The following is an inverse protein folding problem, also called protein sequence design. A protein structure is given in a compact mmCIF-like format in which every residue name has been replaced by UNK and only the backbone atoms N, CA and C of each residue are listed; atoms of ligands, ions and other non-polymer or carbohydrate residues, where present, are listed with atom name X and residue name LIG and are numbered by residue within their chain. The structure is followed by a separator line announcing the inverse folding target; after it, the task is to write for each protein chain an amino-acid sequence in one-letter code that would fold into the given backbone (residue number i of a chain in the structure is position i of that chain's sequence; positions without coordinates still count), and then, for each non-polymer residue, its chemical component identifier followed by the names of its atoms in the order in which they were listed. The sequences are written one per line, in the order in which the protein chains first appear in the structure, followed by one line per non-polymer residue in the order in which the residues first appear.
data_IF_233264551426
#
_entry.id   IF_233264551426
#
_cell.length_a   1.000
_cell.length_b   1.000
_cell.length_c   1.000
_cell.angle_alpha   90.00
_cell.angle_beta   90.00
_cell.angle_gamma   90.00
#
_symmetry.space_group_name_H-M   'P 1'
#
loop_
_entity.id
_entity.type
_entity.pdbx_description
1 polymer ?
#
# COMPACT_ATOMS: atom_id res chain seq x y z
N UNK A 1 -8.35 -8.23 -3.23
CA UNK A 1 -6.59 -7.98 -3.02
C UNK A 1 -6.59 -8.79 -1.87
N UNK A 2 -5.08 -9.39 -1.47
CA UNK A 2 -4.61 -10.03 -0.37
C UNK A 2 -4.09 -8.96 0.81
N UNK A 3 -3.56 -7.43 0.13
CA UNK A 3 -2.76 -6.89 1.17
C UNK A 3 -2.82 -5.06 0.23
N UNK A 4 -3.37 -4.65 0.98
CA UNK A 4 -2.83 -2.70 0.79
C UNK A 4 -1.95 -2.31 1.15
N UNK A 5 -0.79 -1.46 -0.05
CA UNK A 5 0.37 -1.10 1.00
C UNK A 5 0.23 0.54 0.87
N UNK A 6 0.33 1.00 1.87
CA UNK A 6 -0.10 2.71 1.51
C UNK A 6 1.25 3.16 1.66
N UNK A 7 1.83 4.47 1.11
CA UNK A 7 2.74 5.19 1.58
C UNK A 7 2.59 6.35 2.76
N UNK A 8 3.36 6.51 3.51
CA UNK A 8 2.82 7.35 4.79
C UNK A 8 2.51 8.73 5.03
N UNK A 9 4.10 9.14 4.27
CA UNK A 9 4.13 10.64 3.95
C UNK A 9 2.54 11.22 3.55
N UNK A 10 1.40 10.57 2.82
CA UNK A 10 0.74 11.83 2.47
C UNK A 10 -0.57 12.26 3.41
N UNK A 11 -0.92 13.55 2.93
CA UNK A 11 -1.89 14.36 3.86
C UNK A 11 -3.00 13.83 4.21
N UNK A 12 -3.02 13.76 5.47
CA UNK A 12 -3.38 12.58 6.50
C UNK A 12 -5.07 13.16 6.32
N UNK A 13 -6.23 13.67 4.95
CA UNK A 13 -7.32 13.36 4.59
C UNK A 13 -7.60 12.35 3.93
N UNK A 14 -6.67 11.66 2.84
CA UNK A 14 -6.43 10.42 2.05
C UNK A 14 -6.34 9.03 1.92
N UNK A 15 -6.09 9.04 3.48
CA UNK A 15 -5.44 7.80 4.37
C UNK A 15 -6.13 7.42 4.92
N UNK A 16 -7.35 7.83 5.75
CA UNK A 16 -8.37 8.08 6.37
C UNK A 16 -9.32 6.90 5.93
N UNK A 17 -9.74 7.93 4.13
CA UNK A 17 -10.78 6.95 3.96
C UNK A 17 -10.11 5.41 3.10
N UNK A 18 -9.08 5.61 2.55
CA UNK A 18 -8.27 4.12 2.22
C UNK A 18 -8.62 3.05 3.42
N UNK A 19 -7.52 3.34 4.43
CA UNK A 19 -7.84 2.39 5.57
C UNK A 19 -9.34 1.55 5.94
N UNK A 20 -10.60 3.16 5.66
CA UNK A 20 -11.88 2.43 6.34
C UNK A 20 -12.09 1.43 5.15
N UNK A 21 -11.88 1.60 3.64
CA UNK A 21 -12.44 0.81 2.80
C UNK A 21 -11.72 -0.49 3.47
N UNK A 22 -10.58 -0.41 2.92
CA UNK A 22 -9.51 -1.46 3.21
C UNK A 22 -10.21 -2.45 4.75
N UNK A 23 -10.25 -1.94 5.59
CA UNK A 23 -10.99 -2.34 6.82
C UNK A 23 -12.22 -2.97 6.71
N UNK A 24 -13.03 -2.54 5.98
CA UNK A 24 -14.66 -2.95 5.46
C UNK A 24 -14.32 -3.73 4.77
N UNK A 25 -12.96 -4.16 3.78
CA UNK A 25 -13.04 -5.50 2.52
C UNK A 25 -12.37 -6.31 3.58
N UNK A 26 -11.87 -6.54 4.85
CA UNK A 26 -11.15 -7.67 5.68
C UNK A 26 -9.66 -7.51 4.78
N UNK A 27 -9.52 -6.76 4.39
CA UNK A 27 -8.23 -6.85 3.57
C UNK A 27 -6.56 -6.17 4.72
N UNK A 28 -5.91 -6.86 4.72
CA UNK A 28 -4.39 -6.82 5.63
C UNK A 28 -3.93 -5.24 4.47
N UNK A 29 -3.42 -4.21 5.34
CA UNK A 29 -3.39 -3.01 5.25
C UNK A 29 -1.68 -2.70 5.94
N UNK A 30 -0.82 -2.57 5.13
CA UNK A 30 0.33 -2.11 5.15
C UNK A 30 1.06 -0.83 5.10
N UNK A 31 1.39 -0.02 6.08
CA UNK A 31 1.88 1.04 6.14
C UNK A 31 4.16 1.70 5.47
N UNK A 32 3.49 1.94 4.21
CA UNK A 32 5.06 1.63 4.23
C UNK A 32 5.57 3.09 4.80
N UNK A 33 6.57 3.21 4.97
CA UNK A 33 7.20 4.20 6.01
C UNK A 33 7.97 5.15 5.02
N UNK A 34 7.89 5.28 3.90
CA UNK A 34 8.37 6.44 3.04
C UNK A 34 7.19 7.57 1.98
N UNK A 35 7.94 8.08 1.14
CA UNK A 35 7.01 8.57 0.17
C UNK A 35 6.51 8.47 -1.35
N UNK A 36 5.30 8.96 -1.38
CA UNK A 36 4.69 7.93 -2.50
C UNK A 36 5.80 7.62 -4.13
N UNK A 37 6.95 8.85 -3.81
CA UNK A 37 8.27 7.95 -4.93
C UNK A 37 8.76 7.54 -4.42
N UNK A 38 9.88 7.40 -3.50
CA UNK A 38 10.17 5.88 -2.09
C UNK A 38 9.00 4.98 -2.57
N UNK A 39 8.04 4.82 -2.78
CA UNK A 39 7.33 3.44 -3.33
C UNK A 39 7.32 3.22 -4.41
N UNK A 40 7.25 4.18 -5.68
CA UNK A 40 7.54 4.31 -6.74
C UNK A 40 8.55 3.85 -6.92
N UNK A 41 9.69 3.76 -6.23
CA UNK A 41 11.13 3.33 -7.00
C UNK A 41 11.13 1.99 -6.56
N UNK A 42 10.56 2.10 -4.96
CA UNK A 42 10.64 0.13 -4.58
C UNK A 42 9.88 -0.63 -5.73
N UNK A 43 8.78 -0.22 -6.35
CA UNK A 43 7.75 -0.84 -7.40
C UNK A 43 8.73 -1.02 -9.31
N UNK A 44 9.96 0.01 -8.73
CA UNK A 44 10.87 -0.22 -9.88
C UNK A 44 9.95 0.88 -11.19
N UNK A 45 9.29 2.30 -10.79
CA UNK A 45 8.47 2.63 -11.31
C UNK A 45 8.77 4.43 -11.09
N UNK A 46 9.28 4.75 -12.46
CA UNK A 46 9.72 6.43 -12.47
C UNK A 46 8.77 7.61 -12.22
N UNK A 47 7.58 6.90 -11.73
CA UNK A 47 6.73 8.00 -10.95
C UNK A 47 6.09 7.71 -9.86
N UNK A 48 5.32 8.63 -8.63
CA UNK A 48 4.54 8.30 -7.48
C UNK A 48 3.48 7.33 -7.54
N UNK A 49 3.89 6.43 -6.51
CA UNK A 49 2.80 5.09 -6.21
C UNK A 49 1.93 5.25 -5.10
N UNK A 50 1.32 5.97 -4.60
CA UNK A 50 0.22 6.55 -3.32
C UNK A 50 0.50 4.92 -2.65
N UNK A 51 -0.48 3.93 -3.27
CA UNK A 51 -1.19 2.97 -2.98
C UNK A 51 -0.59 1.94 -4.05
N UNK A 52 -0.72 0.54 -3.50
CA UNK A 52 -0.07 -0.45 -4.18
C UNK A 52 -1.04 -2.07 -4.01
N UNK A 53 -2.07 -2.39 -4.88
CA UNK A 53 -2.48 -3.25 -3.97
C UNK A 53 -1.89 -5.27 -4.87
N UNK A 54 -1.89 -5.72 -4.20
CA UNK A 54 -1.34 -7.33 -4.28
C UNK A 54 -2.94 -7.43 -4.15
N UNK A 55 -2.66 -8.57 -5.51
CA UNK A 55 -4.02 -9.22 -6.31
C UNK A 55 -3.38 -10.79 -5.77
N UNK A 56 -2.01 -11.02 -6.02
CA UNK A 56 -1.09 -12.01 -5.88
C UNK A 56 -0.26 -12.03 -5.74
N UNK A 57 0.25 -12.86 -4.36
CA UNK A 57 1.86 -12.69 -4.04
C UNK A 57 2.24 -13.21 -5.17
N UNK A 58 2.57 -13.89 -5.93
CA UNK A 58 3.61 -15.06 -6.62
C UNK A 58 4.90 -15.86 -5.77
N UNK A 59 5.18 -16.01 -5.96
CA UNK A 59 6.58 -16.99 -4.81
C UNK A 59 7.26 -15.57 -3.67
N UNK A 60 6.22 -13.97 -3.53
CA UNK A 60 6.94 -13.40 -2.44
C UNK A 60 6.25 -13.91 -1.27
N UNK A 61 7.46 -13.93 -0.02
CA UNK A 61 6.30 -13.84 1.17
C UNK A 61 5.66 -12.72 1.91
N UNK A 62 5.29 -11.37 0.84
CA UNK A 62 4.70 -10.46 1.77
C UNK A 62 3.27 -10.48 1.96
N UNK A 63 2.75 -11.33 1.96
CA UNK A 63 1.23 -12.17 3.28
C UNK A 63 1.72 -13.02 4.19
N UNK A 64 3.23 -13.02 4.79
CA UNK A 64 3.40 -13.45 5.24
C UNK A 64 3.16 -12.68 6.81
N UNK A 65 3.06 -13.80 8.09
CA UNK A 65 2.45 -12.16 9.22
C UNK A 65 4.36 -12.01 9.71
#
# INVERSE_FOLDING_TARGET
SKLIVIASKNKSGRMGDMMHIAKLSGVKVEVFEGTSMDLGVVCGKPYSVSVLSVIEPGNSNILKD
#
